data_IF_698872131241
#
_entry.id   IF_698872131241
#
_cell.length_a   1.000
_cell.length_b   1.000
_cell.length_c   1.000
_cell.angle_alpha   90.00
_cell.angle_beta   90.00
_cell.angle_gamma   90.00
#
_symmetry.space_group_name_H-M   'P 1'
#
loop_
_entity.id
_entity.type
_entity.pdbx_description
1 polymer ?
#
# COMPACT_ATOMS: atom_id res chain seq x y z
N UNK A 1 -31.26 -25.29 14.07
CA UNK A 1 -30.90 -24.62 13.24
C UNK A 1 -30.28 -23.26 13.69
N UNK A 2 -28.88 -23.28 13.76
CA UNK A 2 -28.19 -21.73 14.15
C UNK A 2 -27.31 -21.39 12.82
N UNK A 3 -27.47 -20.84 11.74
CA UNK A 3 -27.34 -20.31 10.70
C UNK A 3 -27.41 -18.59 10.49
N UNK A 4 -27.71 -18.06 11.67
CA UNK A 4 -28.01 -16.34 11.79
C UNK A 4 -26.46 -16.00 11.71
N UNK A 5 -25.53 -16.25 12.77
CA UNK A 5 -24.42 -15.05 13.35
C UNK A 5 -23.08 -15.47 12.18
N UNK A 6 -23.39 -16.49 11.26
CA UNK A 6 -21.63 -16.33 10.90
C UNK A 6 -22.11 -14.70 9.29
N UNK A 7 -22.55 -15.13 9.00
CA UNK A 7 -22.81 -14.06 7.86
C UNK A 7 -23.00 -12.75 8.12
N UNK A 8 -23.22 -12.78 8.89
CA UNK A 8 -23.36 -11.29 9.34
C UNK A 8 -21.95 -10.70 9.86
N UNK A 9 -21.40 -11.48 11.21
CA UNK A 9 -19.99 -11.27 11.12
C UNK A 9 -19.16 -10.81 9.99
N UNK A 10 -19.15 -11.92 8.69
CA UNK A 10 -18.60 -12.14 7.57
C UNK A 10 -18.73 -10.76 6.82
N UNK A 11 -19.70 -10.27 7.09
CA UNK A 11 -20.31 -8.40 6.42
C UNK A 11 -19.95 -7.51 7.10
N UNK A 12 -20.05 -7.66 8.28
CA UNK A 12 -19.49 -6.20 9.09
C UNK A 12 -18.65 -6.03 9.46
N UNK A 13 -17.43 -6.87 9.86
CA UNK A 13 -16.48 -6.93 9.88
C UNK A 13 -15.49 -5.99 8.76
N UNK A 14 -15.52 -7.04 7.18
CA UNK A 14 -15.08 -6.16 6.33
C UNK A 14 -15.46 -4.85 6.11
N UNK A 15 -16.94 -4.30 6.63
CA UNK A 15 -17.40 -3.06 6.18
C UNK A 15 -16.80 -1.93 7.20
N UNK A 16 -16.65 -2.09 8.30
CA UNK A 16 -16.08 -1.66 9.45
C UNK A 16 -14.64 -0.93 9.35
N UNK A 17 -13.85 -2.57 8.59
CA UNK A 17 -12.20 -2.44 8.45
C UNK A 17 -11.94 -1.09 6.95
N UNK A 18 -13.26 -1.39 6.05
CA UNK A 18 -12.86 -0.82 4.96
C UNK A 18 -13.37 0.97 5.43
N UNK A 19 -13.90 1.35 6.73
CA UNK A 19 -14.65 2.51 6.78
C UNK A 19 -13.03 3.20 7.45
N UNK A 20 -12.51 2.38 8.54
CA UNK A 20 -11.66 2.15 9.33
C UNK A 20 -10.59 2.99 8.39
N UNK A 21 -10.61 2.59 7.82
CA UNK A 21 -9.17 2.63 6.45
C UNK A 21 -8.90 3.71 5.77
N UNK A 22 -10.39 3.67 5.32
CA UNK A 22 -10.77 5.24 4.14
C UNK A 22 -10.34 6.31 5.19
N UNK A 23 -11.47 6.47 6.42
CA UNK A 23 -10.85 7.59 7.23
C UNK A 23 -9.80 7.81 7.80
N UNK A 24 -9.00 6.84 8.17
CA UNK A 24 -7.08 6.81 8.87
C UNK A 24 -6.50 7.70 7.34
N UNK A 25 -6.48 7.14 6.07
CA UNK A 25 -6.09 7.62 4.87
C UNK A 25 -6.66 8.35 4.49
N UNK A 26 -7.89 9.12 4.72
CA UNK A 26 -8.21 10.58 4.41
C UNK A 26 -7.29 11.23 5.51
N UNK A 27 -7.79 11.12 6.66
CA UNK A 27 -6.55 12.13 7.83
C UNK A 27 -5.20 12.18 7.72
N UNK A 28 -4.64 10.87 7.12
CA UNK A 28 -2.92 10.80 6.72
C UNK A 28 -3.18 11.60 5.87
N UNK A 29 -3.96 11.88 4.37
CA UNK A 29 -3.91 12.41 3.40
C UNK A 29 -3.92 14.29 3.96
N UNK A 30 -5.02 14.05 4.76
CA UNK A 30 -5.54 15.60 4.65
C UNK A 30 -4.11 16.53 6.00
N UNK A 31 -3.79 15.61 6.98
CA UNK A 31 -2.37 16.44 7.59
C UNK A 31 -1.13 16.60 6.77
N UNK A 32 -0.97 15.45 6.06
CA UNK A 32 0.49 15.34 5.00
C UNK A 32 -0.21 17.10 4.20
N UNK A 33 -1.22 16.83 3.58
CA UNK A 33 -0.95 17.84 2.35
C UNK A 33 -1.28 19.33 3.54
N UNK A 34 -1.90 19.20 4.81
CA UNK A 34 -1.77 20.78 5.39
C UNK A 34 -0.31 21.30 5.97
N UNK A 35 0.01 20.24 6.30
CA UNK A 35 1.14 20.35 7.58
C UNK A 35 2.71 20.01 6.62
N UNK A 36 3.07 18.98 5.66
CA UNK A 36 3.91 18.47 5.17
C UNK A 36 4.45 19.47 3.48
N UNK A 37 3.62 19.09 3.04
CA UNK A 37 3.67 19.69 1.57
C UNK A 37 3.15 21.14 1.63
N UNK A 38 4.33 21.91 0.76
CA UNK A 38 4.19 23.29 -0.07
C UNK A 38 3.20 23.05 -1.13
N UNK A 39 1.86 22.22 -1.01
CA UNK A 39 1.34 21.83 -2.22
C UNK A 39 2.21 21.42 -3.19
N UNK A 40 3.20 20.34 -3.11
CA UNK A 40 3.45 19.40 -4.24
C UNK A 40 2.88 18.30 -4.22
N UNK A 41 1.92 17.84 -5.37
CA UNK A 41 0.91 16.63 -5.52
C UNK A 41 1.67 15.71 -6.52
N UNK A 42 3.44 16.08 -6.31
CA UNK A 42 4.00 14.94 -6.92
C UNK A 42 4.89 14.22 -5.95
N UNK A 43 4.56 14.31 -4.58
CA UNK A 43 5.81 14.14 -3.46
C UNK A 43 5.08 12.81 -2.94
N UNK A 44 6.02 11.45 -3.00
CA UNK A 44 5.51 10.58 -3.24
C UNK A 44 4.76 10.16 -1.65
N UNK A 45 5.19 10.87 -0.68
CA UNK A 45 3.99 10.23 0.64
C UNK A 45 2.34 10.73 -0.09
N UNK A 46 2.34 11.98 -0.64
CA UNK A 46 0.95 12.82 -1.21
C UNK A 46 0.35 11.20 -2.37
N UNK A 47 0.92 10.33 -3.19
CA UNK A 47 0.97 9.74 -4.56
C UNK A 47 0.80 8.65 -3.51
N UNK A 48 1.45 8.48 -2.77
CA UNK A 48 0.55 6.94 -1.96
C UNK A 48 -0.33 7.03 -0.75
N UNK A 49 -0.43 8.37 -0.29
CA UNK A 49 -1.76 8.33 0.50
C UNK A 49 -3.43 8.12 -0.20
N UNK A 50 -3.32 9.20 -1.59
CA UNK A 50 -3.79 9.14 -1.98
C UNK A 50 -4.68 7.95 -3.15
N UNK A 51 -3.41 7.32 -3.30
CA UNK A 51 -3.57 5.54 -3.72
C UNK A 51 -4.32 4.34 -3.08
N UNK A 52 -3.50 4.83 -1.36
CA UNK A 52 -4.69 4.12 -0.20
C UNK A 52 -5.68 4.70 0.05
N UNK A 53 -6.38 5.68 -0.47
CA UNK A 53 -7.51 6.45 0.24
C UNK A 53 -8.51 5.58 -0.48
N UNK A 54 -7.83 6.08 -2.44
CA UNK A 54 -9.23 5.66 -3.42
C UNK A 54 -9.02 3.72 -3.44
N UNK A 55 -8.46 3.20 -3.45
CA UNK A 55 -8.47 1.79 -3.03
C UNK A 55 -9.43 1.50 -1.55
N UNK A 56 -9.53 2.17 -0.55
CA UNK A 56 -10.53 1.92 0.66
C UNK A 56 -11.89 2.28 0.14
N UNK A 57 -11.92 3.43 -0.71
CA UNK A 57 -13.09 3.49 -0.94
C UNK A 57 -13.68 2.82 -1.98
N UNK A 58 -12.81 2.36 -3.20
CA UNK A 58 -13.13 1.14 -3.96
C UNK A 58 -13.44 -0.18 -3.20
N UNK A 59 -13.08 -0.31 -2.38
CA UNK A 59 -13.34 -1.80 -1.70
C UNK A 59 -14.60 -1.54 -1.00
N UNK A 60 -15.53 -0.43 -0.81
CA UNK A 60 -16.87 -0.03 -0.31
C UNK A 60 -17.63 -0.57 -1.34
N UNK A 61 -17.35 -0.90 -2.96
CA UNK A 61 -17.70 -1.46 -3.64
C UNK A 61 -18.29 -3.09 -3.68
N UNK A 62 -16.93 -3.77 -2.95
CA UNK A 62 -16.99 -5.64 -3.07
C UNK A 62 -18.43 -5.78 -1.92
N UNK A 63 -18.99 -4.96 -1.53
CA UNK A 63 -20.53 -4.90 -0.58
C UNK A 63 -21.99 -5.08 -1.39
N UNK A 64 -21.47 -4.27 -2.67
CA UNK A 64 -22.75 -4.84 -3.75
C UNK A 64 -22.42 -6.10 -4.33
N UNK A 65 -23.53 -6.59 -5.47
CA UNK A 65 -23.77 -7.72 -5.76
C UNK A 65 -22.71 -7.71 -7.43
N UNK A 66 -22.47 -6.13 -7.39
CA UNK A 66 -21.96 -5.93 -9.19
C UNK A 66 -20.74 -6.05 -9.12
N UNK A 67 -20.34 -6.77 -10.04
CA UNK A 67 -18.84 -7.03 -10.79
C UNK A 67 -18.54 -6.23 -12.06
N UNK A 68 -18.78 -5.32 -12.25
CA UNK A 68 -18.51 -3.99 -12.67
C UNK A 68 -17.37 -3.30 -11.95
N UNK A 69 -17.29 -3.33 -10.68
CA UNK A 69 -16.24 -2.54 -9.91
C UNK A 69 -14.84 -3.66 -9.75
N UNK A 70 -14.88 -4.87 -10.28
CA UNK A 70 -14.01 -5.62 -9.76
C UNK A 70 -12.55 -5.34 -10.97
N UNK A 71 -12.78 -4.76 -12.16
CA UNK A 71 -11.21 -3.80 -12.73
C UNK A 71 -10.61 -3.10 -12.11
N UNK A 72 -11.72 -2.22 -11.29
CA UNK A 72 -10.89 -0.89 -10.81
C UNK A 72 -10.25 -1.45 -9.50
N UNK A 73 -11.37 -2.31 -8.57
CA UNK A 73 -10.65 -2.99 -7.34
C UNK A 73 -8.91 -3.40 -7.74
N UNK A 74 -9.22 -4.26 -8.96
CA UNK A 74 -7.37 -5.16 -9.06
C UNK A 74 -6.46 -4.01 -9.26
N UNK A 75 -6.94 -2.58 -9.86
CA UNK A 75 -6.22 -1.84 -10.34
C UNK A 75 -5.82 -1.13 -9.18
N UNK A 76 -6.74 -0.86 -8.32
CA UNK A 76 -6.40 0.08 -7.37
C UNK A 76 -5.65 -0.94 -6.58
N UNK A 77 -6.03 -2.25 -6.25
CA UNK A 77 -4.98 -2.98 -5.31
C UNK A 77 -3.68 -3.39 -6.01
N UNK A 78 -3.31 -3.45 -7.12
CA UNK A 78 -1.88 -2.75 -7.82
C UNK A 78 -1.15 -2.15 -7.58
N UNK A 79 -1.94 -0.63 -7.76
CA UNK A 79 -1.66 0.48 -7.60
C UNK A 79 -0.85 1.18 -5.79
N UNK A 80 -1.45 0.28 -4.76
CA UNK A 80 -1.48 0.16 -3.95
C UNK A 80 0.03 -0.68 -3.91
N UNK A 81 -0.05 -1.74 -4.36
CA UNK A 81 1.47 -2.57 -4.68
C UNK A 81 2.69 -2.27 -5.08
N UNK A 82 2.43 -1.16 -6.07
CA UNK A 82 3.52 -1.25 -7.00
C UNK A 82 3.68 0.59 -6.88
N UNK A 83 2.75 1.27 -6.53
CA UNK A 83 2.61 2.56 -6.43
C UNK A 83 2.98 2.86 -5.05
N UNK A 84 1.76 2.77 -4.64
CA UNK A 84 1.97 2.98 -2.70
C UNK A 84 3.57 2.59 -2.06
N UNK A 85 3.53 1.13 -1.83
CA UNK A 85 4.38 0.99 -0.95
C UNK A 85 6.13 1.66 -1.39
N UNK A 86 6.17 1.73 -2.81
CA UNK A 86 7.21 2.09 -3.00
C UNK A 86 7.72 3.63 -2.78
N UNK A 87 6.32 4.21 -2.82
CA UNK A 87 6.73 6.07 -2.79
C UNK A 87 6.54 6.07 -1.08
N UNK A 88 5.58 5.26 -0.16
CA UNK A 88 6.26 5.30 0.81
C UNK A 88 7.66 4.31 1.84
N UNK A 89 8.32 3.80 0.86
CA UNK A 89 9.09 3.22 1.61
C UNK A 89 10.39 4.17 0.95
N UNK A 90 10.61 4.70 0.19
CA UNK A 90 11.07 5.76 -0.11
C UNK A 90 11.05 6.82 1.07
N UNK A 91 9.82 7.70 1.01
CA UNK A 91 9.76 8.77 2.51
C UNK A 91 10.28 8.32 3.10
N UNK A 92 10.34 6.88 3.71
CA UNK A 92 10.62 6.43 5.38
C UNK A 92 12.16 6.61 5.17
N UNK A 93 13.10 6.14 4.00
CA UNK A 93 13.80 6.19 3.89
C UNK A 93 15.07 7.83 3.84
N UNK A 94 14.21 8.35 3.35
CA UNK A 94 14.63 9.94 3.30
C UNK A 94 14.71 10.51 4.42
N UNK A 95 13.47 10.05 5.27
CA UNK A 95 13.03 10.48 6.10
C UNK A 95 14.06 10.16 7.36
N UNK A 96 14.72 8.72 7.42
CA UNK A 96 15.59 8.21 7.88
C UNK A 96 16.96 8.29 8.11
N UNK A 97 17.23 8.95 6.55
CA UNK A 97 18.45 8.72 6.10
C UNK A 97 19.13 7.49 6.00
N UNK A 98 18.51 6.45 5.46
CA UNK A 98 18.42 5.31 5.31
C UNK A 98 19.06 5.08 3.66
N UNK A 99 20.41 5.44 3.20
CA UNK A 99 21.04 5.61 2.41
C UNK A 99 20.86 7.05 1.73
N UNK A 100 21.38 7.02 0.35
CA UNK A 100 21.39 7.60 -0.16
C UNK A 100 19.99 7.83 -1.20
N UNK A 101 19.78 9.69 -1.05
CA UNK A 101 18.54 10.00 -1.60
C UNK A 101 17.90 9.73 -3.18
N UNK A 102 19.51 8.78 -3.89
CA UNK A 102 19.12 8.71 -5.17
C UNK A 102 18.99 7.18 -4.94
N UNK A 103 19.05 6.72 -4.38
CA UNK A 103 18.61 4.89 -4.09
C UNK A 103 16.93 4.64 -4.11
N UNK A 104 16.39 5.57 -2.91
CA UNK A 104 15.44 6.03 -2.25
C UNK A 104 14.53 6.01 -3.57
N UNK A 105 14.54 7.35 -4.71
CA UNK A 105 14.15 7.91 -5.61
C UNK A 105 14.11 7.02 -6.84
N UNK A 106 15.04 6.10 -6.61
CA UNK A 106 15.23 4.91 -8.13
C UNK A 106 14.51 3.74 -7.54
N UNK A 107 14.06 3.28 -6.11
CA UNK A 107 12.84 2.48 -5.29
C UNK A 107 11.53 2.73 -5.68
N UNK A 108 11.60 4.38 -5.83
CA UNK A 108 9.84 4.69 -6.10
C UNK A 108 9.64 4.65 -7.56
N UNK A 109 10.37 4.68 -8.46
CA UNK A 109 10.33 5.03 -9.94
C UNK A 109 10.81 3.04 -10.59
N UNK A 110 11.08 2.23 -9.68
CA UNK A 110 10.51 0.82 -10.02
C UNK A 110 8.87 0.58 -9.56
N UNK A 111 8.79 1.30 -8.73
CA UNK A 111 7.50 0.83 -8.76
C UNK A 111 6.57 1.71 -9.69
N UNK A 112 6.47 2.96 -9.89
CA UNK A 112 6.02 4.21 -11.09
C UNK A 112 6.14 3.08 -12.16
N UNK A 113 7.41 2.73 -12.50
CA UNK A 113 7.68 2.05 -14.08
C UNK A 113 6.94 0.54 -14.01
N UNK A 114 6.65 -0.29 -13.25
CA UNK A 114 5.81 -1.18 -12.78
C UNK A 114 4.10 -1.20 -12.95
N UNK A 115 3.91 0.14 -12.56
CA UNK A 115 2.49 0.77 -12.64
C UNK A 115 1.85 1.09 -13.75
N UNK A 116 3.05 1.75 -14.26
CA UNK A 116 2.75 1.96 -15.90
C UNK A 116 2.80 1.03 -16.90
N UNK A 117 3.93 -0.30 -16.71
CA UNK A 117 3.81 -1.14 -17.32
C UNK A 117 2.16 -2.41 -17.50
N UNK A 118 1.84 -2.22 -16.22
CA UNK A 118 0.68 -2.85 -16.18
C UNK A 118 -0.62 -2.25 -16.61
N UNK A 119 -0.49 -0.44 -16.47
CA UNK A 119 -1.43 0.03 -17.05
C UNK A 119 -1.64 0.01 -18.77
N UNK A 120 -0.31 -0.08 -19.02
CA UNK A 120 -0.26 0.15 -20.64
C UNK A 120 0.13 -1.35 -21.25
N UNK A 121 -0.04 -2.57 -20.88
CA UNK A 121 0.40 -3.83 -21.26
C UNK A 121 -1.04 -4.67 -21.33
N UNK A 122 -2.24 -4.35 -21.03
CA UNK A 122 -3.59 -4.91 -20.27
C UNK A 122 -3.67 -5.23 -18.99
N UNK A 123 -4.34 -5.04 -18.31
CA UNK A 123 -5.05 -5.23 -17.31
C UNK A 123 -5.04 -6.71 -16.64
N UNK A 124 -4.24 -8.05 -16.97
CA UNK A 124 -4.36 -9.14 -16.85
C UNK A 124 -2.90 -9.94 -16.91
N UNK A 125 -2.10 -9.37 -17.39
CA UNK A 125 -0.69 -10.35 -16.87
C UNK A 125 0.02 -10.22 -15.64
N UNK A 126 -0.87 -10.92 -14.80
CA UNK A 126 -0.26 -11.52 -13.49
C UNK A 126 1.42 -11.56 -13.29
N UNK A 127 2.11 -11.98 -14.35
CA UNK A 127 3.47 -11.72 -14.18
C UNK A 127 4.54 -10.47 -13.70
N UNK A 128 3.86 -9.28 -14.73
CA UNK A 128 4.16 -7.95 -14.79
C UNK A 128 3.94 -7.58 -13.12
N UNK A 129 2.75 -8.06 -12.44
CA UNK A 129 2.54 -7.63 -10.86
C UNK A 129 3.68 -8.75 -10.06
N UNK A 130 3.51 -9.60 -10.36
CA UNK A 130 4.87 -10.40 -9.54
C UNK A 130 6.28 -9.73 -9.95
N UNK A 131 6.69 -9.54 -10.95
CA UNK A 131 8.11 -8.83 -11.08
C UNK A 131 8.04 -7.50 -10.06
N UNK A 132 6.90 -6.67 -10.47
CA UNK A 132 7.21 -5.64 -9.55
C UNK A 132 7.29 -5.50 -8.34
N UNK A 133 6.49 -6.87 -8.01
CA UNK A 133 6.31 -6.67 -6.03
C UNK A 133 7.92 -7.63 -5.86
N UNK A 134 8.72 -8.37 -6.50
CA UNK A 134 9.54 -8.90 -6.40
C UNK A 134 10.62 -7.75 -6.13
N UNK A 135 10.28 -7.05 -7.11
CA UNK A 135 11.79 -6.63 -7.36
C UNK A 135 11.54 -5.09 -6.53
N UNK A 136 10.43 -4.68 -5.98
CA UNK A 136 9.85 -3.74 -4.57
C UNK A 136 10.45 -4.74 -3.38
N UNK A 137 9.87 -5.64 -3.47
CA UNK A 137 10.39 -6.35 -2.44
C UNK A 137 11.73 -6.87 -2.03
N UNK A 138 12.58 -7.33 -3.00
CA UNK A 138 13.55 -7.51 -2.89
C UNK A 138 14.24 -5.84 -2.33
N UNK A 139 14.21 -4.89 -3.38
CA UNK A 139 14.89 -3.69 -3.12
C UNK A 139 14.42 -3.13 -1.59
N UNK A 140 13.26 -3.68 -0.79
CA UNK A 140 13.45 -3.07 0.53
C UNK A 140 14.20 -3.64 1.37
N UNK A 141 14.21 -5.45 0.94
CA UNK A 141 14.97 -6.31 2.05
C UNK A 141 16.69 -5.95 1.90
N UNK A 142 17.02 -5.62 0.63
CA UNK A 142 18.60 -5.51 0.53
C UNK A 142 18.88 -4.00 1.14
N UNK A 143 18.04 -3.30 0.87
CA UNK A 143 18.43 -1.89 1.31
C UNK A 143 17.98 -1.69 3.24
N UNK A 144 17.21 -2.51 3.46
CA UNK A 144 16.93 -2.66 4.93
C UNK A 144 18.13 -3.64 5.79
N UNK A 145 18.78 -4.50 4.90
CA UNK A 145 20.03 -5.57 5.48
C UNK A 145 20.78 -4.58 5.38
N UNK A 146 21.14 -3.76 4.58
CA UNK A 146 22.34 -2.82 4.21
C UNK A 146 23.07 -1.84 5.53
N UNK A 147 21.53 -1.37 5.53
CA UNK A 147 21.55 -0.21 6.51
C UNK A 147 21.19 -0.88 7.91
N UNK A 148 20.98 -2.06 8.05
CA UNK A 148 20.97 -2.65 9.53
C UNK A 148 19.75 -1.78 9.70
N UNK A 149 18.46 -1.71 8.85
CA UNK A 149 16.99 -1.69 9.08
C UNK A 149 16.22 -2.91 9.06
N UNK A 150 16.34 -3.70 10.30
CA UNK A 150 15.54 -5.18 10.20
C UNK A 150 14.57 -5.10 10.09
N UNK A 151 13.12 -3.67 10.89
CA UNK A 151 12.03 -3.62 10.45
C UNK A 151 11.58 -4.00 9.28
N UNK A 152 12.13 -3.02 8.40
CA UNK A 152 12.20 -3.19 6.80
C UNK A 152 12.20 -4.30 6.02
N UNK A 153 13.27 -5.04 6.66
CA UNK A 153 13.88 -6.31 6.07
C UNK A 153 12.61 -7.21 6.32
N UNK A 154 12.13 -7.19 7.29
CA UNK A 154 10.64 -8.04 8.16
C UNK A 154 9.57 -8.21 7.71
N UNK A 155 9.36 -6.30 7.24
CA UNK A 155 7.87 -5.86 6.92
C UNK A 155 8.02 -6.15 4.71
N UNK A 156 9.37 -6.27 4.29
CA UNK A 156 9.15 -6.91 2.68
C UNK A 156 9.40 -8.41 3.05
N UNK A 157 9.67 -9.18 3.69
CA UNK A 157 9.58 -10.60 3.65
C UNK A 157 8.52 -10.79 3.88
N UNK A 158 7.60 -10.50 5.19
CA UNK A 158 6.34 -10.70 5.29
C UNK A 158 5.31 -10.03 3.96
N UNK A 159 5.45 -8.75 3.35
CA UNK A 159 4.85 -8.80 2.02
C UNK A 159 4.98 -9.32 0.78
N UNK A 160 6.36 -10.01 0.65
CA UNK A 160 6.47 -10.95 -0.35
C UNK A 160 5.66 -12.21 0.21
N UNK A 161 5.62 -12.93 0.84
CA UNK A 161 4.70 -13.92 1.73
C UNK A 161 3.04 -13.57 1.66
N UNK A 162 2.95 -12.66 2.28
CA UNK A 162 1.19 -12.37 2.35
C UNK A 162 0.90 -12.39 0.87
N UNK A 163 2.39 -11.45 -0.12
CA UNK A 163 1.18 -11.82 -1.52
C UNK A 163 1.05 -13.13 -2.59
N UNK A 164 2.54 -13.43 -2.36
CA UNK A 164 2.86 -15.08 -3.32
C UNK A 164 1.72 -16.35 -2.59
N UNK A 165 1.66 -16.55 -0.98
CA UNK A 165 0.90 -17.59 -0.91
C UNK A 165 -0.33 -17.29 -0.46
N UNK A 166 -1.09 -16.15 -0.33
CA UNK A 166 -2.71 -15.29 -0.50
C UNK A 166 -3.29 -14.47 -1.52
N UNK A 167 -2.42 -13.68 -1.71
CA UNK A 167 -3.19 -12.44 -2.93
C UNK A 167 -3.09 -13.07 -4.13
N UNK A 168 -1.80 -14.02 -4.46
CA UNK A 168 -1.76 -13.88 -5.76
C UNK A 168 -2.97 -15.20 -6.44
N UNK A 169 -3.66 -16.03 -5.44
CA UNK A 169 -4.88 -16.76 -5.97
C UNK A 169 -6.06 -15.75 -5.65
N UNK A 170 -6.71 -15.22 -5.28
CA UNK A 170 -7.42 -14.35 -5.43
C UNK A 170 -7.69 -13.35 -6.72
N UNK A 171 -9.02 -13.90 -6.83
CA UNK A 171 -9.51 -13.47 -8.32
C UNK A 171 -9.89 -11.69 -8.34
N UNK A 172 -10.38 -11.46 -7.37
CA UNK A 172 -11.04 -10.00 -7.57
C UNK A 172 -11.19 -9.60 -5.83
N UNK A 173 -10.33 -8.69 -5.67
CA UNK A 173 -9.69 -7.45 -4.58
C UNK A 173 -8.64 -8.09 -3.20
N UNK A 174 -8.09 -7.49 -2.44
CA UNK A 174 -6.62 -8.03 -1.21
C UNK A 174 -7.37 -7.88 -0.31
N UNK A 175 -7.73 -8.95 0.21
CA UNK A 175 -7.95 -9.34 1.34
C UNK A 175 -7.58 -8.99 2.50
N UNK A 176 -5.97 -8.89 2.17
CA UNK A 176 -4.79 -8.87 3.18
C UNK A 176 -4.53 -7.08 3.09
N UNK A 177 -4.87 -6.04 2.64
CA UNK A 177 -5.20 -4.78 2.85
C UNK A 177 -4.68 -4.34 4.03
N UNK A 178 -5.46 -5.53 5.00
CA UNK A 178 -5.78 -4.19 6.53
C UNK A 178 -4.23 -4.55 6.77
N UNK A 179 -3.60 -5.37 6.50
CA UNK A 179 -2.26 -5.24 8.10
C UNK A 179 -1.40 -4.36 7.04
N UNK A 180 -1.75 -4.32 5.75
CA UNK A 180 -0.42 -3.60 5.15
C UNK A 180 -1.26 -1.48 5.71
N UNK A 181 -2.57 -1.74 5.88
CA UNK A 181 -3.15 -0.40 6.18
C UNK A 181 -2.39 -0.11 7.41
N UNK A 182 -2.38 -1.21 8.89
CA UNK A 182 -2.17 -0.96 10.32
C UNK A 182 -0.44 -0.60 10.17
N UNK A 183 0.55 -1.42 8.94
CA UNK A 183 1.63 -1.21 9.45
C UNK A 183 2.32 0.36 8.78
N UNK A 184 1.14 1.00 7.93
CA UNK A 184 1.23 1.92 7.74
C UNK A 184 0.72 3.41 8.43
N UNK A 185 -0.58 3.02 9.32
CA UNK A 185 -0.93 3.93 10.64
C UNK A 185 0.25 4.07 11.26
N UNK A 186 0.84 2.36 11.19
CA UNK A 186 2.11 2.67 12.51
C UNK A 186 3.10 3.89 11.84
N UNK A 187 3.67 3.53 10.97
CA UNK A 187 4.93 4.55 10.41
C UNK A 187 4.66 5.80 10.52
N UNK A 188 3.40 6.24 10.24
CA UNK A 188 2.96 7.96 9.99
C UNK A 188 3.34 8.45 11.18
N UNK A 189 2.49 7.35 12.59
CA UNK A 189 2.80 8.22 13.77
C UNK A 189 4.74 7.85 14.63
N UNK A 190 4.96 7.01 13.78
CA UNK A 190 6.86 7.24 14.14
C UNK A 190 7.26 8.70 13.57
N UNK A 191 6.78 9.06 12.10
CA UNK A 191 7.58 10.31 11.55
C UNK A 191 6.82 11.36 12.28
N UNK A 192 5.72 11.51 12.84
CA UNK A 192 5.29 12.81 13.67
C UNK A 192 5.97 12.79 14.78
N UNK A 193 6.74 11.90 15.63
CA UNK A 193 7.27 11.24 16.79
C UNK A 193 8.66 11.92 16.79
N UNK A 194 9.39 11.41 15.41
CA UNK A 194 10.49 12.39 14.98
C UNK A 194 10.63 13.63 14.81
N UNK A 195 9.48 14.03 13.92
CA UNK A 195 9.47 15.67 13.78
C UNK A 195 9.17 16.16 15.03
N UNK A 196 8.55 16.09 15.79
CA UNK A 196 8.19 17.07 17.27
C UNK A 196 9.43 16.79 18.12
N UNK A 197 10.23 15.71 18.01
CA UNK A 197 11.62 15.55 18.68
C UNK A 197 12.59 16.45 18.27
N UNK A 198 12.59 16.99 17.04
CA UNK A 198 13.82 17.97 16.71
C UNK A 198 13.56 19.37 16.97
#
# INVERSE_FOLDING_TARGET
>A
MKCGGSRLKELIVPIVLSVQFAVIHLYCLLTYHTQVTDKDLLHFAYVGYTTMFLNSLVNFTSFGTDESFCELRLLLDYAQLTLALPCFTTEVWIANSVGANEVAVLHALFGLSAFFFYVLMEYKRQDLTDLALIISGLSSLLVGLIYANYFASGAALVYLVGYFFVKRKQTCGLEASGAYNYIMAANQIALEENQNGS
#
